data_IF_272239855178
#
_entry.id   IF_272239855178
#
_cell.length_a   1.000
_cell.length_b   1.000
_cell.length_c   1.000
_cell.angle_alpha   90.00
_cell.angle_beta   90.00
_cell.angle_gamma   90.00
#
_symmetry.space_group_name_H-M   'P 1'
#
loop_
_entity.id
_entity.type
_entity.pdbx_description
1 polymer ?
#
# COMPACT_ATOMS: atom_id res chain seq x y z
N UNK A 1 49.96 13.86 -6.44
CA UNK A 1 48.50 14.36 -6.19
C UNK A 1 48.03 12.92 -6.13
N UNK A 2 47.85 12.60 -4.48
CA UNK A 2 46.63 12.24 -3.73
C UNK A 2 45.33 12.68 -4.09
N UNK A 3 44.22 12.09 -4.55
CA UNK A 3 43.15 12.16 -4.20
C UNK A 3 42.43 11.22 -2.94
N UNK A 4 42.16 12.38 -2.10
CA UNK A 4 41.41 11.39 -0.91
C UNK A 4 39.71 11.35 -1.94
N UNK A 5 39.53 10.08 -1.23
CA UNK A 5 38.29 9.14 -1.33
C UNK A 5 37.74 9.66 -0.55
N UNK A 6 36.62 10.34 -0.90
CA UNK A 6 35.50 10.61 0.23
C UNK A 6 34.78 9.13 0.40
N UNK A 7 35.57 8.47 1.38
CA UNK A 7 34.36 7.73 1.91
C UNK A 7 33.10 8.52 2.54
N UNK A 8 32.13 8.13 1.66
CA UNK A 8 30.75 8.39 1.62
C UNK A 8 30.13 7.47 2.93
N UNK A 9 29.05 7.32 4.04
CA UNK A 9 28.90 6.54 5.20
C UNK A 9 27.49 6.04 4.11
N UNK A 10 27.66 4.82 4.17
CA UNK A 10 26.84 3.68 3.80
C UNK A 10 25.61 3.85 4.15
N UNK A 11 25.11 4.57 5.78
CA UNK A 11 23.94 4.25 6.37
C UNK A 11 23.12 5.93 5.96
N UNK A 12 22.13 5.52 5.56
CA UNK A 12 21.00 6.69 5.19
C UNK A 12 20.39 6.24 6.11
N UNK A 13 19.81 7.73 6.79
CA UNK A 13 19.21 7.76 7.82
C UNK A 13 18.02 8.57 7.80
N UNK A 14 16.73 8.15 8.26
CA UNK A 14 15.32 9.13 8.01
C UNK A 14 14.43 8.62 6.66
N UNK A 15 14.68 7.95 5.71
CA UNK A 15 14.38 7.41 4.31
C UNK A 15 13.67 5.49 5.05
N UNK A 16 12.65 5.42 4.65
CA UNK A 16 12.55 3.64 3.99
C UNK A 16 13.14 3.23 3.60
N UNK A 17 13.92 1.98 3.71
CA UNK A 17 14.73 1.56 2.76
C UNK A 17 14.16 0.36 1.97
N UNK A 18 13.94 1.20 -0.02
CA UNK A 18 13.58 0.20 -1.25
C UNK A 18 14.38 -0.48 -1.86
N UNK A 19 15.98 -0.32 -1.37
CA UNK A 19 16.76 -1.56 -1.88
C UNK A 19 17.03 -2.52 -1.15
N UNK A 20 16.60 -3.62 -1.68
CA UNK A 20 16.80 -5.08 -0.67
C UNK A 20 17.77 -5.54 -0.44
N UNK A 21 19.23 -5.33 -1.09
CA UNK A 21 20.32 -5.14 -0.34
C UNK A 21 20.79 -4.90 0.91
N UNK A 22 19.82 -3.57 1.21
CA UNK A 22 20.41 -2.77 2.37
C UNK A 22 19.14 -2.97 3.63
N UNK A 23 18.24 -4.40 3.79
CA UNK A 23 17.45 -4.52 4.17
C UNK A 23 17.59 -5.86 4.74
N UNK A 24 18.08 -5.63 6.24
CA UNK A 24 18.25 -6.40 7.16
C UNK A 24 17.20 -7.50 8.21
N UNK A 25 17.59 -8.41 8.73
CA UNK A 25 17.25 -8.59 10.32
C UNK A 25 15.69 -8.74 10.81
N UNK A 26 14.71 -9.04 9.43
CA UNK A 26 13.35 -9.05 9.30
C UNK A 26 13.13 -9.89 8.49
N UNK A 27 13.50 -11.18 8.42
CA UNK A 27 13.36 -11.94 7.65
C UNK A 27 11.91 -13.39 8.02
N UNK A 28 12.00 -13.10 9.41
CA UNK A 28 10.86 -14.00 10.35
C UNK A 28 9.32 -13.34 10.27
N UNK A 29 9.67 -11.70 10.08
CA UNK A 29 8.51 -10.47 10.24
C UNK A 29 8.24 -10.32 8.25
N UNK A 30 8.33 -11.15 7.51
CA UNK A 30 8.59 -11.44 6.47
C UNK A 30 7.92 -12.42 6.03
N UNK A 31 8.25 -13.90 6.77
CA UNK A 31 8.05 -15.27 7.11
C UNK A 31 6.04 -15.28 7.43
N UNK A 32 6.31 -14.29 8.40
CA UNK A 32 4.81 -14.07 8.80
C UNK A 32 4.08 -13.32 8.05
N UNK A 33 4.23 -12.33 7.39
CA UNK A 33 3.53 -11.82 6.55
C UNK A 33 3.05 -12.53 5.45
N UNK A 34 4.23 -13.96 4.51
CA UNK A 34 3.81 -14.32 3.57
C UNK A 34 2.98 -15.66 3.92
N UNK A 35 2.91 -15.91 5.22
CA UNK A 35 2.36 -17.23 6.02
C UNK A 35 0.83 -16.53 5.97
N UNK A 36 0.23 -15.84 6.57
CA UNK A 36 -1.08 -15.17 6.76
C UNK A 36 -1.46 -14.74 5.48
N UNK A 37 -0.82 -14.37 3.93
CA UNK A 37 -1.27 -13.80 2.60
C UNK A 37 -2.07 -15.28 2.40
N UNK A 38 -0.96 -16.53 2.36
CA UNK A 38 -1.18 -17.87 2.09
C UNK A 38 -2.21 -18.46 2.73
N UNK A 39 -2.68 -18.27 3.70
CA UNK A 39 -3.61 -18.57 4.31
C UNK A 39 -4.81 -17.45 4.19
N UNK A 40 -4.86 -16.76 3.58
CA UNK A 40 -6.19 -15.66 3.24
C UNK A 40 -6.38 -14.94 4.24
N UNK A 41 -5.91 -14.59 5.12
CA UNK A 41 -5.97 -14.14 6.21
C UNK A 41 -6.05 -12.21 5.27
N UNK A 42 -7.28 -11.66 5.64
CA UNK A 42 -7.69 -10.36 5.44
C UNK A 42 -7.39 -8.83 5.80
N UNK A 43 -6.58 -9.36 6.88
CA UNK A 43 -6.20 -7.54 7.46
C UNK A 43 -4.60 -8.38 8.33
N UNK A 44 -3.75 -7.79 8.20
CA UNK A 44 -2.10 -8.04 8.91
C UNK A 44 -1.82 -6.58 9.16
N UNK A 45 -1.77 -6.62 10.53
CA UNK A 45 -1.87 -4.62 11.10
C UNK A 45 0.06 -5.21 11.58
N UNK A 46 0.96 -4.39 11.21
CA UNK A 46 2.31 -3.92 11.37
C UNK A 46 2.30 -3.16 12.56
N UNK A 47 2.46 -3.22 13.86
CA UNK A 47 2.34 -2.40 14.87
C UNK A 47 4.13 -1.79 15.94
N UNK A 48 4.24 -0.71 16.36
CA UNK A 48 5.66 -0.69 16.56
C UNK A 48 6.04 0.89 16.58
N UNK A 49 6.83 1.13 17.52
CA UNK A 49 7.21 2.27 17.69
C UNK A 49 7.84 3.19 16.38
N UNK A 50 7.33 4.56 16.04
CA UNK A 50 8.33 5.71 15.40
C UNK A 50 9.69 5.02 15.14
N UNK A 51 10.14 4.92 13.55
CA UNK A 51 11.29 4.97 13.12
C UNK A 51 12.01 3.08 13.60
N UNK A 52 10.73 2.40 13.89
CA UNK A 52 11.49 0.70 13.98
C UNK A 52 11.61 0.03 12.61
N UNK A 53 11.34 1.13 11.54
CA UNK A 53 11.48 0.15 9.83
C UNK A 53 9.80 -0.60 9.40
N UNK A 54 8.38 -0.12 9.87
CA UNK A 54 7.40 -0.65 9.24
C UNK A 54 7.40 0.07 7.94
N UNK A 55 7.62 1.16 7.50
CA UNK A 55 7.35 1.37 6.15
C UNK A 55 8.93 0.72 5.44
N UNK A 56 9.76 0.44 5.62
CA UNK A 56 10.82 -0.33 5.04
C UNK A 56 10.79 -1.74 4.57
N UNK A 57 9.66 -2.45 5.93
CA UNK A 57 9.12 -3.71 5.77
C UNK A 57 7.78 -4.04 4.44
N UNK A 58 7.13 -2.57 4.20
CA UNK A 58 5.82 -2.91 3.77
C UNK A 58 6.80 -2.68 2.11
N UNK A 59 7.55 -2.10 2.17
CA UNK A 59 8.44 -1.79 0.72
C UNK A 59 9.27 -3.16 0.14
N UNK A 60 9.49 -3.79 1.04
CA UNK A 60 10.06 -4.84 0.55
C UNK A 60 9.38 -5.99 0.49
N UNK A 61 7.90 -6.01 0.75
CA UNK A 61 7.53 -7.16 1.06
C UNK A 61 7.44 -7.63 -0.51
N UNK A 62 7.34 -6.85 -1.75
CA UNK A 62 7.45 -7.05 -3.17
C UNK A 62 7.97 -7.59 -3.56
N UNK A 63 9.55 -7.42 -3.37
CA UNK A 63 10.63 -7.80 -3.70
C UNK A 63 10.79 -9.12 -3.07
N UNK A 64 10.76 -9.14 -1.67
CA UNK A 64 10.78 -11.02 -1.24
C UNK A 64 9.75 -12.14 -1.26
N UNK A 65 8.40 -11.13 -1.22
CA UNK A 65 7.56 -12.26 -1.45
C UNK A 65 7.53 -12.19 -2.90
N UNK A 66 7.83 -13.42 -3.39
CA UNK A 66 7.78 -13.48 -5.46
C UNK A 66 6.50 -14.58 -5.15
N UNK A 67 5.17 -14.01 -5.06
CA UNK A 67 4.05 -15.09 -5.51
C UNK A 67 3.35 -14.17 -7.13
N UNK A 68 2.92 -14.92 -7.78
CA UNK A 68 2.39 -14.71 -9.05
C UNK A 68 0.92 -14.30 -8.82
N UNK A 69 0.47 -15.03 -7.39
CA UNK A 69 -1.28 -15.00 -7.50
C UNK A 69 -1.02 -13.23 -6.37
N UNK A 70 -0.20 -12.95 -6.09
CA UNK A 70 -0.49 -11.33 -5.43
C UNK A 70 0.00 -10.22 -6.20
N UNK A 71 -1.10 -8.91 -6.09
CA UNK A 71 -0.48 -7.57 -6.82
C UNK A 71 -0.78 -6.75 -5.86
N UNK A 72 0.69 -6.71 -5.03
CA UNK A 72 1.39 -5.84 -4.33
C UNK A 72 0.94 -3.93 -4.63
N UNK A 73 -0.06 -3.11 -4.13
CA UNK A 73 0.06 -2.06 -4.37
C UNK A 73 0.28 -1.04 -2.87
N UNK A 74 1.00 -0.79 -3.04
CA UNK A 74 1.75 0.46 -1.79
C UNK A 74 1.04 1.46 -1.83
N UNK A 75 0.39 2.18 -0.68
CA UNK A 75 -0.76 3.71 -0.76
C UNK A 75 -0.29 3.81 0.74
N UNK A 76 0.51 4.96 0.23
CA UNK A 76 1.27 5.88 1.64
C UNK A 76 -0.05 7.00 2.07
N UNK A 77 -0.39 7.18 3.46
CA UNK A 77 -1.36 7.99 3.79
C UNK A 77 -0.62 8.85 4.47
N UNK A 78 0.49 8.99 4.53
CA UNK A 78 1.23 10.04 5.32
C UNK A 78 0.73 11.36 4.12
N UNK A 79 0.26 12.70 4.80
CA UNK A 79 -0.12 14.07 4.37
C UNK A 79 -1.38 14.06 3.75
N UNK A 80 -1.95 12.45 3.96
CA UNK A 80 -3.79 12.78 3.30
C UNK A 80 -4.55 12.74 4.74
N UNK A 81 -3.95 13.09 5.88
CA UNK A 81 -5.30 13.00 7.13
C UNK A 81 -6.10 14.22 6.94
N UNK A 82 -6.22 15.52 6.37
CA UNK A 82 -6.63 16.61 6.25
C UNK A 82 -7.30 16.59 4.96
N UNK A 83 -7.52 15.58 4.38
CA UNK A 83 -7.97 15.37 2.97
C UNK A 83 -10.16 14.68 3.43
N UNK A 84 -10.97 14.92 2.74
CA UNK A 84 -12.00 14.54 2.80
C UNK A 84 -12.01 12.87 2.23
N UNK A 85 -12.91 11.95 3.04
CA UNK A 85 -12.87 10.62 2.44
C UNK A 85 -13.29 10.55 1.06
N UNK A 86 -13.45 10.76 0.21
CA UNK A 86 -13.70 10.66 -1.38
C UNK A 86 -12.50 11.58 -1.97
N UNK A 87 -11.67 12.56 -1.35
CA UNK A 87 -10.50 12.20 -1.86
C UNK A 87 -9.50 11.29 -1.68
N UNK A 88 -9.58 10.69 -0.84
CA UNK A 88 -8.51 9.67 -0.18
C UNK A 88 -8.83 8.56 -1.25
N UNK A 89 -10.14 8.36 -1.15
CA UNK A 89 -10.79 6.94 -2.47
C UNK A 89 -10.47 7.09 -3.63
N UNK A 90 -10.66 8.36 -4.13
CA UNK A 90 -9.86 8.69 -5.43
C UNK A 90 -9.08 8.59 -5.70
N UNK A 91 -7.75 9.13 -5.15
CA UNK A 91 -6.28 8.95 -4.70
C UNK A 91 -5.63 7.57 -4.72
N UNK A 92 -6.52 6.49 -3.93
CA UNK A 92 -6.35 5.33 -4.23
C UNK A 92 -6.74 4.70 -5.27
N UNK A 93 -7.82 4.44 -5.64
CA UNK A 93 -8.29 4.37 -6.70
C UNK A 93 -7.15 4.52 -8.21
N UNK A 94 -7.37 6.55 -8.14
CA UNK A 94 -5.90 6.25 -9.21
C UNK A 94 -4.71 5.66 -9.13
N UNK A 95 -4.54 5.40 -7.64
CA UNK A 95 -2.75 4.77 -7.14
C UNK A 95 -2.99 2.89 -8.03
N UNK A 96 -4.69 2.40 -7.70
CA UNK A 96 -4.58 1.12 -8.03
C UNK A 96 -4.63 1.03 -9.54
N UNK A 97 -5.39 1.91 -10.32
CA UNK A 97 -5.90 1.96 -11.63
C UNK A 97 -3.89 1.92 -12.41
N UNK A 98 -2.91 2.73 -12.18
CA UNK A 98 -1.48 3.24 -12.31
C UNK A 98 -1.35 2.53 -12.04
N UNK A 99 -1.14 1.44 -11.11
CA UNK A 99 -0.34 0.21 -10.59
C UNK A 99 -0.47 -0.51 -11.73
N UNK A 100 -2.02 -0.98 -12.01
CA UNK A 100 -2.02 -2.18 -12.80
C UNK A 100 -2.00 -2.26 -14.41
N UNK A 101 -2.12 -0.85 -14.83
CA UNK A 101 -1.31 -0.44 -16.16
C UNK A 101 0.30 -0.49 -16.23
N UNK A 102 0.52 -0.13 -15.44
CA UNK A 102 2.41 0.09 -15.76
C UNK A 102 3.05 -1.10 -15.15
N UNK A 103 2.58 -2.26 -14.53
CA UNK A 103 2.92 -3.30 -13.68
C UNK A 103 2.07 -4.78 -14.73
N UNK A 104 0.99 -4.54 -15.03
CA UNK A 104 0.82 -6.01 -15.69
C UNK A 104 -0.23 -5.87 -16.83
N UNK A 105 0.28 -4.64 -17.57
CA UNK A 105 -0.08 -4.07 -18.95
C UNK A 105 -1.50 -4.20 -19.19
N UNK A 106 -2.62 -4.07 -18.48
CA UNK A 106 -3.88 -4.52 -18.62
C UNK A 106 -4.45 -3.53 -19.42
N UNK A 107 -4.93 -3.70 -20.73
CA UNK A 107 -5.71 -2.54 -21.48
C UNK A 107 -7.04 -1.98 -20.64
N UNK A 108 -7.25 -0.92 -21.02
CA UNK A 108 -7.70 0.23 -19.91
C UNK A 108 -9.57 -0.06 -19.68
N UNK A 109 -10.50 -0.77 -20.37
CA UNK A 109 -11.53 -1.18 -20.09
C UNK A 109 -11.79 -1.58 -18.93
N UNK A 110 -11.46 -2.01 -17.51
CA UNK A 110 -11.10 -2.47 -16.30
C UNK A 110 -11.49 -1.40 -15.70
N UNK A 111 -12.58 -0.98 -15.25
CA UNK A 111 -12.67 0.26 -13.69
C UNK A 111 -12.88 1.32 -14.22
N UNK A 112 -14.08 2.21 -14.43
CA UNK A 112 -14.04 3.40 -14.69
C UNK A 112 -14.02 4.44 -13.02
N UNK A 113 -12.51 5.15 -13.15
CA UNK A 113 -12.34 6.03 -12.22
C UNK A 113 -13.40 6.47 -11.71
N UNK A 114 -13.53 6.19 -10.74
CA UNK A 114 -14.83 7.01 -9.80
C UNK A 114 -14.13 8.66 -9.62
N UNK A 115 -14.97 9.81 -10.00
CA UNK A 115 -14.97 11.03 -9.66
C UNK A 115 -14.91 11.62 -8.33
N UNK A 116 -14.21 12.10 -7.92
CA UNK A 116 -13.96 13.22 -6.12
C UNK A 116 -15.91 13.35 -6.08
N UNK A 117 -16.63 13.52 -7.07
CA UNK A 117 -17.93 14.03 -6.85
C UNK A 117 -18.91 12.91 -6.53
N UNK A 118 -18.56 12.12 -7.56
CA UNK A 118 -19.62 10.67 -7.43
C UNK A 118 -19.24 9.94 -5.96
N UNK A 119 -18.11 10.17 -5.37
CA UNK A 119 -17.67 9.01 -3.86
C UNK A 119 -17.69 9.99 -2.92
N UNK A 120 -18.11 11.59 -2.88
CA UNK A 120 -18.93 12.44 -2.25
C UNK A 120 -19.69 12.21 -1.89
N UNK A 121 -20.89 11.60 -3.07
CA UNK A 121 -22.08 11.69 -3.07
C UNK A 121 -22.34 10.08 -2.76
N UNK A 122 -21.85 9.33 -3.01
CA UNK A 122 -21.78 7.94 -2.84
C UNK A 122 -20.57 7.18 -2.48
N UNK A 123 -19.61 7.13 -1.10
CA UNK A 123 -18.33 6.56 -0.86
C UNK A 123 -18.50 4.58 -1.42
N UNK A 124 -19.23 4.09 -1.42
CA UNK A 124 -19.66 3.04 -1.57
C UNK A 124 -19.78 2.45 -3.09
N UNK A 125 -19.45 3.14 -4.39
CA UNK A 125 -19.64 3.36 -5.61
C UNK A 125 -17.90 2.54 -5.37
N UNK A 126 -16.91 2.97 -4.55
CA UNK A 126 -15.66 2.41 -4.31
C UNK A 126 -15.43 0.87 -4.29
N UNK A 127 -16.86 0.32 -3.46
CA UNK A 127 -16.41 -1.14 -3.04
C UNK A 127 -17.27 -1.72 -3.96
N UNK A 128 -18.65 -1.03 -4.14
CA UNK A 128 -19.86 -1.89 -4.77
C UNK A 128 -19.30 -2.03 -6.41
N UNK A 129 -19.08 -1.13 -7.23
CA UNK A 129 -18.40 -0.69 -8.73
C UNK A 129 -17.35 -0.74 -8.66
N UNK A 130 -16.46 -0.16 -8.43
CA UNK A 130 -14.60 0.27 -8.75
C UNK A 130 -14.46 -1.14 -8.48
N UNK A 131 -13.93 -1.82 -7.10
CA UNK A 131 -13.16 -2.96 -6.51
C UNK A 131 -13.58 -4.31 -7.52
N UNK A 132 -15.36 -3.80 -7.86
CA UNK A 132 -15.60 -5.89 -8.28
C UNK A 132 -14.86 -5.54 -9.58
N UNK A 133 -15.11 -4.42 -10.33
CA UNK A 133 -14.50 -4.04 -12.10
C UNK A 133 -13.31 -4.59 -12.34
N UNK A 134 -12.27 -3.69 -11.28
CA UNK A 134 -11.00 -4.12 -11.10
C UNK A 134 -10.74 -5.63 -10.87
N UNK A 135 -11.25 -6.31 -10.14
CA UNK A 135 -11.17 -7.53 -10.07
C UNK A 135 -11.72 -8.43 -10.99
N UNK A 136 -12.30 -8.31 -11.29
CA UNK A 136 -12.59 -8.96 -13.14
C UNK A 136 -11.46 -9.30 -14.39
N UNK A 137 -10.89 -7.93 -14.29
CA UNK A 137 -9.56 -8.21 -14.69
C UNK A 137 -8.17 -8.74 -14.59
N UNK A 138 -8.34 -9.20 -13.13
CA UNK A 138 -7.64 -9.60 -11.86
C UNK A 138 -7.44 -11.13 -12.61
N UNK A 139 -8.34 -11.70 -13.15
CA UNK A 139 -8.45 -13.17 -13.31
C UNK A 139 -8.79 -13.76 -11.44
N UNK A 140 -7.56 -14.31 -11.11
CA UNK A 140 -7.31 -15.41 -9.75
C UNK A 140 -6.56 -14.32 -9.23
N UNK A 141 -6.19 -13.26 -9.62
CA UNK A 141 -5.28 -13.02 -8.87
C UNK A 141 -5.54 -11.71 -7.43
N UNK A 142 -4.94 -11.63 -6.24
CA UNK A 142 -5.54 -10.87 -5.63
C UNK A 142 -4.58 -9.95 -4.97
N UNK A 143 -5.38 -8.86 -4.82
CA UNK A 143 -4.76 -7.21 -4.81
C UNK A 143 -4.29 -7.32 -3.46
N UNK A 144 -3.06 -6.90 -3.10
CA UNK A 144 -2.44 -6.62 -1.19
C UNK A 144 -2.68 -5.19 -1.44
N UNK A 145 -3.29 -4.41 -0.37
CA UNK A 145 -3.11 -3.16 -0.27
C UNK A 145 -2.06 -3.01 0.90
N UNK A 146 -1.26 -2.13 0.69
CA UNK A 146 -0.48 -2.27 1.72
C UNK A 146 -0.66 -0.66 2.12
N UNK A 147 -1.08 -0.03 3.18
CA UNK A 147 -1.13 0.38 3.46
C UNK A 147 -0.84 1.29 4.70
N UNK A 148 0.47 2.93 4.16
CA UNK A 148 1.39 2.96 5.03
C UNK A 148 1.05 4.23 6.16
N UNK A 149 1.32 4.40 6.99
CA UNK A 149 0.78 5.64 8.15
C UNK A 149 -0.50 5.64 8.41
N UNK A 150 -1.12 4.43 8.83
CA UNK A 150 -2.81 4.78 8.29
C UNK A 150 -3.65 5.01 9.55
N UNK A 151 -2.83 5.50 10.67
CA UNK A 151 -3.31 6.41 11.72
C UNK A 151 -3.19 7.76 11.76
N UNK A 152 -3.30 8.23 10.30
CA UNK A 152 -3.48 9.66 9.87
C UNK A 152 -4.51 10.13 9.63
N UNK A 153 -5.27 9.06 9.31
CA UNK A 153 -6.92 9.24 8.83
C UNK A 153 -7.71 9.57 9.48
N UNK A 154 -7.59 10.11 10.78
CA UNK A 154 -8.70 10.80 11.60
C UNK A 154 -7.48 11.07 13.18
N UNK A 155 -7.25 12.64 13.17
CA UNK A 155 -7.05 13.24 14.55
C UNK A 155 -6.89 12.28 16.03
N UNK A 156 -5.75 11.06 15.77
CA UNK A 156 -5.41 10.47 16.82
C UNK A 156 -6.35 9.24 17.33
N UNK A 157 -7.69 8.99 16.78
CA UNK A 157 -8.13 8.02 17.10
C UNK A 157 -8.47 6.77 16.11
N UNK A 158 -7.38 5.88 16.42
CA UNK A 158 -7.07 4.37 15.24
C UNK A 158 -8.46 3.82 15.38
N UNK A 159 -9.18 3.70 15.90
CA UNK A 159 -10.81 3.04 16.08
C UNK A 159 -11.43 3.69 15.10
N UNK A 160 -11.64 5.02 14.68
CA UNK A 160 -12.52 5.76 14.04
C UNK A 160 -12.24 5.62 12.45
N UNK A 161 -10.62 5.42 12.37
CA UNK A 161 -10.11 5.19 10.76
C UNK A 161 -10.63 3.56 9.96
N UNK A 162 -10.67 2.98 10.90
CA UNK A 162 -11.13 1.46 11.25
C UNK A 162 -12.59 2.25 10.48
N UNK A 163 -13.36 2.22 11.68
CA UNK A 163 -15.14 2.35 11.13
C UNK A 163 -15.39 3.29 9.67
N UNK A 164 -14.16 4.56 9.16
CA UNK A 164 -14.81 5.57 8.73
C UNK A 164 -13.69 4.98 6.99
N UNK A 165 -12.72 4.07 6.45
CA UNK A 165 -11.91 3.61 5.60
C UNK A 165 -12.59 2.71 5.32
N UNK A 166 -12.25 1.05 6.04
CA UNK A 166 -12.43 -0.13 5.76
C UNK A 166 -13.91 -0.51 5.36
N UNK A 167 -14.85 0.38 5.71
CA UNK A 167 -16.44 -0.55 5.07
C UNK A 167 -16.76 -0.03 3.83
N UNK A 168 -15.13 0.51 3.16
CA UNK A 168 -14.92 0.75 1.30
C UNK A 168 -13.77 0.31 0.62
N UNK A 169 -13.27 -0.49 1.48
CA UNK A 169 -11.89 -1.83 0.88
C UNK A 169 -13.11 -3.23 0.80
#
# INVERSE_FOLDING_TARGET
MTTATVRRNPYIVGSAISEPKSFFGRETLLEFVEDNLNQGERVILLHGQRRIGKSSVLLQIPNLIQSEQFVFIYFDLQDKGHLALSNVLHLLAETIINHLINHLKLDLDYGKLPSEEDLASNPSIFSQNFLPEIYQGLEEKTIVLMLDEFDVLNNYDPTSSVQTFFPYL
#
